data_IF_419169022213
#
_entry.id   IF_419169022213
#
_cell.length_a   1.000
_cell.length_b   1.000
_cell.length_c   1.000
_cell.angle_alpha   90.00
_cell.angle_beta   90.00
_cell.angle_gamma   90.00
#
_symmetry.space_group_name_H-M   'P 1'
#
loop_
_entity.id
_entity.type
_entity.pdbx_description
1 polymer ?
#
# COMPACT_ATOMS: atom_id res chain seq x y z
N UNK A 1 14.62 33.99 16.76
CA UNK A 1 14.95 35.13 17.66
C UNK A 1 14.59 36.14 17.28
N UNK A 2 14.11 36.77 18.29
CA UNK A 2 13.41 38.08 18.68
C UNK A 2 14.30 38.46 19.98
N UNK A 3 13.97 40.03 19.66
CA UNK A 3 14.69 41.06 20.33
C UNK A 3 14.35 41.52 21.22
N UNK A 4 15.00 41.79 22.70
CA UNK A 4 14.60 41.76 23.68
C UNK A 4 14.12 43.12 23.99
N UNK A 5 12.83 44.02 24.43
CA UNK A 5 12.22 45.10 24.42
C UNK A 5 13.11 46.32 25.48
N UNK A 6 13.54 46.75 25.10
CA UNK A 6 14.08 48.12 25.67
C UNK A 6 15.98 47.53 25.76
N UNK A 7 16.28 46.53 24.90
CA UNK A 7 17.97 46.29 24.75
C UNK A 7 18.29 45.87 22.94
N UNK A 8 18.44 47.21 22.71
CA UNK A 8 18.18 47.58 20.97
C UNK A 8 19.87 46.16 20.67
N UNK A 9 20.45 45.53 21.56
CA UNK A 9 21.95 44.58 21.33
C UNK A 9 21.67 43.15 21.27
N UNK A 10 20.55 43.07 22.41
CA UNK A 10 20.36 41.74 23.15
C UNK A 10 18.87 40.77 22.49
N UNK A 11 19.24 39.79 21.74
CA UNK A 11 18.60 38.67 20.90
C UNK A 11 18.06 37.62 21.69
N UNK A 12 16.60 37.14 21.86
CA UNK A 12 16.59 35.80 22.69
C UNK A 12 15.97 34.65 21.83
N UNK A 13 16.63 33.93 21.77
CA UNK A 13 15.45 32.55 21.31
C UNK A 13 15.07 31.68 22.49
N UNK A 14 14.03 30.97 21.94
CA UNK A 14 13.59 30.18 23.22
C UNK A 14 13.30 28.54 22.26
N UNK A 15 14.12 27.86 22.91
CA UNK A 15 13.93 26.41 21.93
C UNK A 15 13.64 25.53 23.35
N UNK A 16 12.06 24.69 23.13
CA UNK A 16 11.83 23.47 23.80
C UNK A 16 12.60 22.28 23.37
N UNK A 17 13.52 21.80 24.52
CA UNK A 17 14.56 21.01 24.32
C UNK A 17 13.29 20.26 25.43
N UNK A 18 13.07 18.00 25.21
CA UNK A 18 12.97 17.46 26.09
C UNK A 18 13.48 17.31 27.30
N UNK A 19 13.21 16.39 28.29
CA UNK A 19 13.35 16.32 29.58
C UNK A 19 14.83 15.41 29.22
N UNK A 20 16.21 15.69 30.31
CA UNK A 20 17.25 14.94 29.96
C UNK A 20 18.42 16.28 29.97
N UNK A 21 19.42 15.07 29.70
CA UNK A 21 20.79 15.65 29.58
C UNK A 21 21.22 16.59 28.63
N UNK A 22 21.84 17.83 27.76
CA UNK A 22 21.51 18.14 26.72
C UNK A 22 22.41 18.99 26.47
N UNK A 23 23.60 18.92 25.70
CA UNK A 23 25.35 19.65 25.51
C UNK A 23 24.50 20.29 24.04
N UNK A 24 24.63 21.73 23.75
CA UNK A 24 24.96 22.77 23.08
C UNK A 24 25.99 24.00 23.18
N UNK A 25 25.86 24.48 21.47
CA UNK A 25 26.39 25.88 21.56
C UNK A 25 26.14 26.30 20.61
N UNK A 26 26.46 27.88 20.37
CA UNK A 26 26.69 29.00 19.71
C UNK A 26 27.46 28.60 18.11
N UNK A 27 26.86 29.42 17.10
CA UNK A 27 27.54 29.49 15.98
C UNK A 27 27.58 30.79 16.17
N UNK A 28 28.37 31.61 16.40
CA UNK A 28 28.40 33.27 15.98
C UNK A 28 29.61 34.11 15.19
N UNK A 29 29.48 34.82 14.10
CA UNK A 29 30.64 34.80 13.37
C UNK A 29 31.15 34.64 12.83
N UNK A 30 30.92 33.17 12.22
CA UNK A 30 31.54 31.61 11.92
C UNK A 30 32.53 30.99 12.54
N UNK A 31 32.25 31.59 14.12
CA UNK A 31 33.21 30.31 14.97
C UNK A 31 32.12 29.84 16.24
N UNK A 32 32.39 28.69 16.61
CA UNK A 32 31.72 28.07 17.40
C UNK A 32 31.83 28.27 18.57
N UNK A 33 31.24 28.88 19.72
CA UNK A 33 31.27 29.15 21.06
C UNK A 33 30.58 28.57 21.87
N UNK A 34 30.54 28.39 23.30
CA UNK A 34 30.24 27.72 24.20
C UNK A 34 30.03 28.86 25.28
N UNK A 35 28.58 28.95 26.11
CA UNK A 35 28.51 29.58 27.44
C UNK A 35 29.63 29.01 28.37
N UNK A 36 30.91 30.42 28.56
CA UNK A 36 31.71 30.58 29.55
C UNK A 36 30.78 30.16 31.40
N UNK A 37 29.79 30.89 31.02
CA UNK A 37 29.08 31.12 32.37
C UNK A 37 28.03 29.77 32.87
N UNK A 38 28.05 28.57 32.31
CA UNK A 38 27.33 27.69 32.41
C UNK A 38 28.22 26.42 32.60
N UNK A 39 27.82 25.45 32.77
CA UNK A 39 28.44 24.44 32.46
C UNK A 39 28.89 23.49 31.69
N UNK A 40 30.08 23.38 31.30
CA UNK A 40 30.37 22.65 30.31
C UNK A 40 31.39 21.50 30.63
N UNK A 41 31.34 20.68 28.70
CA UNK A 41 31.84 19.20 29.03
C UNK A 41 32.67 18.94 28.06
N UNK A 42 33.82 18.98 28.45
CA UNK A 42 35.33 18.53 27.05
C UNK A 42 34.46 17.05 26.43
N UNK A 43 34.35 17.18 25.56
CA UNK A 43 34.18 15.65 24.26
C UNK A 43 35.50 15.87 23.95
N UNK A 44 35.65 14.10 23.35
CA UNK A 44 36.35 14.06 22.59
C UNK A 44 37.14 14.83 21.53
N UNK A 45 39.00 15.09 20.80
CA UNK A 45 39.46 15.91 20.04
C UNK A 45 39.22 17.50 20.47
N UNK A 46 38.91 17.56 21.94
CA UNK A 46 39.18 19.05 22.29
C UNK A 46 37.82 19.76 22.50
N UNK A 47 36.58 19.30 22.37
CA UNK A 47 35.14 20.17 21.37
C UNK A 47 34.73 20.42 22.77
N UNK A 48 34.47 21.56 23.85
CA UNK A 48 33.95 22.29 24.93
C UNK A 48 32.39 22.55 24.55
N UNK A 49 31.35 21.51 25.01
CA UNK A 49 29.98 21.96 24.69
C UNK A 49 29.31 22.67 26.24
N UNK A 50 28.45 23.47 26.40
CA UNK A 50 27.65 24.25 27.43
C UNK A 50 26.40 22.74 27.34
N UNK A 51 26.78 22.35 28.99
CA UNK A 51 26.07 21.06 29.57
C UNK A 51 24.75 21.63 30.22
N UNK A 52 23.59 21.37 29.96
CA UNK A 52 22.25 21.39 30.85
C UNK A 52 21.81 19.75 31.15
N UNK A 53 20.98 20.03 32.33
CA UNK A 53 20.49 18.90 33.21
C UNK A 53 19.02 19.36 33.52
N UNK A 54 17.97 19.14 32.76
CA UNK A 54 16.58 19.55 33.61
C UNK A 54 16.27 18.13 34.00
N UNK A 55 16.06 18.57 35.24
CA UNK A 55 15.07 17.09 36.19
C UNK A 55 14.46 16.41 35.92
N UNK A 56 14.39 15.50 35.54
CA UNK A 56 13.22 14.37 35.57
C UNK A 56 12.89 14.00 37.23
N UNK A 57 11.57 14.42 36.84
CA UNK A 57 10.71 14.14 38.26
C UNK A 57 11.01 12.68 38.98
N UNK A 58 11.55 12.64 40.15
CA UNK A 58 11.45 11.28 40.83
C UNK A 58 10.81 10.66 40.71
N UNK A 59 10.87 9.16 40.15
CA UNK A 59 9.34 8.18 40.27
C UNK A 59 8.40 7.97 41.59
N UNK A 60 7.29 8.10 41.20
CA UNK A 60 6.31 7.20 42.11
C UNK A 60 6.10 5.86 41.43
N UNK A 61 6.35 5.22 42.31
CA UNK A 61 5.97 3.48 42.25
C UNK A 61 4.70 3.45 41.61
N UNK A 62 5.09 1.75 41.06
CA UNK A 62 3.87 1.12 40.50
C UNK A 62 1.99 1.18 40.87
N UNK A 63 1.61 1.64 40.02
CA UNK A 63 -0.28 1.45 40.36
C UNK A 63 -0.86 3.15 40.86
N UNK A 64 -0.39 3.72 39.52
CA UNK A 64 -1.84 4.60 38.75
C UNK A 64 -0.95 5.33 37.49
N UNK A 65 -1.80 5.19 36.66
CA UNK A 65 -1.33 6.25 35.45
C UNK A 65 -1.87 7.37 35.59
N UNK A 66 -0.95 8.68 35.35
CA UNK A 66 -0.93 9.58 35.63
C UNK A 66 -1.23 10.13 34.47
N UNK A 67 -2.82 10.98 34.47
CA UNK A 67 -3.62 11.53 33.18
C UNK A 67 -2.42 12.67 32.97
N UNK A 68 -1.46 12.61 32.33
CA UNK A 68 -0.82 13.68 31.74
C UNK A 68 -0.03 13.97 30.40
N UNK A 69 -0.13 12.55 29.70
CA UNK A 69 -0.17 12.26 28.20
C UNK A 69 -1.23 12.85 27.56
N UNK A 70 -2.49 12.43 28.07
CA UNK A 70 -3.38 12.44 27.57
C UNK A 70 -4.01 14.38 26.96
N UNK A 71 -2.91 15.21 26.91
CA UNK A 71 -3.24 16.52 26.72
C UNK A 71 -2.49 16.97 25.42
N UNK A 72 -1.91 16.21 24.50
CA UNK A 72 -1.84 16.39 23.19
C UNK A 72 -2.89 16.96 22.80
N UNK A 73 -3.20 17.60 22.61
CA UNK A 73 -4.75 18.06 21.52
C UNK A 73 -4.92 17.33 20.30
N UNK A 74 -5.05 16.33 20.12
CA UNK A 74 -5.53 15.34 19.28
C UNK A 74 -5.77 16.54 17.80
N UNK A 75 -4.43 16.64 16.99
CA UNK A 75 -5.05 17.82 15.43
C UNK A 75 -6.18 17.56 14.72
N UNK A 76 -7.25 18.40 15.79
CA UNK A 76 -8.43 17.98 15.07
C UNK A 76 -8.54 19.07 13.76
N UNK A 77 -8.51 18.32 12.64
CA UNK A 77 -9.24 19.34 11.42
C UNK A 77 -10.27 20.37 11.82
N UNK A 78 -11.46 21.34 11.33
CA UNK A 78 -12.69 21.63 11.40
C UNK A 78 -13.11 20.26 10.16
N UNK A 79 -14.34 19.79 10.61
CA UNK A 79 -15.22 18.97 9.31
C UNK A 79 -15.90 20.44 8.10
N UNK A 80 -16.16 21.58 8.23
CA UNK A 80 -15.75 22.32 6.77
C UNK A 80 -14.46 21.68 6.25
N UNK A 81 -13.32 22.13 7.09
CA UNK A 81 -12.11 22.07 6.22
C UNK A 81 -12.11 20.64 5.25
N UNK A 82 -12.04 19.81 6.24
CA UNK A 82 -12.00 18.33 5.34
C UNK A 82 -13.05 18.39 4.46
N UNK A 83 -14.33 18.85 4.52
CA UNK A 83 -15.05 19.09 3.43
C UNK A 83 -14.55 20.21 1.91
N UNK A 84 -14.12 21.11 2.57
CA UNK A 84 -13.72 21.91 1.72
C UNK A 84 -12.39 20.78 0.87
N UNK A 85 -11.61 20.36 1.28
CA UNK A 85 -10.86 19.61 1.38
C UNK A 85 -10.84 18.30 -0.41
N UNK A 86 -11.44 18.16 0.49
CA UNK A 86 -12.49 16.73 -0.42
C UNK A 86 -13.34 17.11 -1.62
N UNK A 87 -13.55 18.65 -1.51
CA UNK A 87 -14.55 19.34 -2.29
C UNK A 87 -13.30 19.26 -3.81
N UNK A 88 -12.51 19.98 -3.05
CA UNK A 88 -11.03 20.56 -3.98
C UNK A 88 -10.62 19.08 -4.42
N UNK A 89 -10.51 18.17 -3.92
CA UNK A 89 -9.82 16.70 -4.45
C UNK A 89 -10.76 16.05 -5.92
N UNK A 90 -12.25 16.51 -5.18
CA UNK A 90 -12.85 16.35 -6.20
C UNK A 90 -13.51 16.62 -7.26
N UNK A 91 -13.12 17.96 -7.15
CA UNK A 91 -13.45 18.86 -8.45
C UNK A 91 -12.24 18.76 -9.63
N UNK A 92 -10.96 18.26 -8.53
CA UNK A 92 -9.38 18.30 -9.65
C UNK A 92 -9.86 16.76 -10.44
N UNK A 93 -10.36 15.91 -9.68
CA UNK A 93 -10.30 14.42 -10.36
C UNK A 93 -11.33 14.32 -11.46
N UNK A 94 -12.27 15.46 -11.06
CA UNK A 94 -13.26 15.38 -12.10
C UNK A 94 -12.86 15.75 -13.46
N UNK A 95 -12.21 17.35 -13.20
CA UNK A 95 -11.87 17.77 -14.15
C UNK A 95 -10.47 17.33 -15.20
N UNK A 96 -10.19 16.33 -14.80
CA UNK A 96 -9.04 15.45 -15.01
C UNK A 96 -8.98 14.48 -15.82
N UNK A 97 -8.55 13.56 -16.87
CA UNK A 97 -8.83 12.70 -17.36
C UNK A 97 -8.01 11.44 -17.49
N UNK A 98 -8.40 10.11 -18.22
CA UNK A 98 -7.71 9.29 -17.99
C UNK A 98 -6.37 9.44 -18.76
N UNK A 99 -6.65 9.98 -19.64
CA UNK A 99 -5.85 10.45 -20.64
C UNK A 99 -4.25 10.31 -19.95
N UNK A 100 -4.40 11.44 -18.75
CA UNK A 100 -3.57 11.75 -18.18
C UNK A 100 -2.71 10.86 -17.55
N UNK A 101 -2.83 9.95 -17.28
CA UNK A 101 -2.63 8.37 -16.75
C UNK A 101 -1.43 7.77 -17.85
N UNK A 102 -1.67 8.16 -18.91
CA UNK A 102 -1.14 7.44 -20.02
C UNK A 102 0.21 7.63 -19.87
N UNK A 103 1.47 6.79 -20.04
CA UNK A 103 3.09 7.23 -20.19
C UNK A 103 3.62 7.77 -22.12
N UNK A 104 3.85 8.70 -21.98
CA UNK A 104 4.44 9.01 -23.64
C UNK A 104 5.07 7.68 -24.35
N UNK A 105 5.38 6.53 -23.53
CA UNK A 105 5.52 5.29 -24.14
C UNK A 105 5.60 4.04 -22.99
N UNK A 106 4.66 3.24 -23.40
CA UNK A 106 3.86 2.05 -22.35
C UNK A 106 3.99 0.87 -23.17
N UNK A 107 4.32 -0.42 -22.90
CA UNK A 107 3.96 -1.86 -23.43
C UNK A 107 3.07 -2.40 -22.24
N UNK A 108 2.14 -2.96 -23.00
CA UNK A 108 0.93 -3.28 -22.37
C UNK A 108 0.86 -4.92 -23.16
N UNK A 109 0.94 -5.93 -22.14
CA UNK A 109 0.41 -7.25 -22.05
C UNK A 109 -1.06 -7.72 -21.90
N UNK A 110 -1.70 -8.64 -23.42
CA UNK A 110 -3.23 -9.29 -23.10
C UNK A 110 -3.01 -10.39 -24.04
N UNK A 111 -3.51 -11.06 -23.19
CA UNK A 111 -3.37 -12.48 -23.29
C UNK A 111 -4.45 -13.12 -23.97
N UNK A 112 -4.71 -14.33 -25.01
CA UNK A 112 -6.06 -15.09 -25.58
C UNK A 112 -6.64 -16.17 -24.62
N UNK A 113 -7.93 -15.81 -25.19
CA UNK A 113 -8.83 -16.69 -24.04
C UNK A 113 -8.85 -17.86 -23.48
N UNK A 114 -8.10 -18.86 -24.69
CA UNK A 114 -7.87 -19.91 -25.23
C UNK A 114 -6.38 -20.65 -24.80
N UNK A 115 -5.46 -19.37 -24.61
CA UNK A 115 -4.62 -19.32 -24.04
C UNK A 115 -4.57 -20.68 -22.41
N UNK A 116 -3.36 -21.95 -22.82
CA UNK A 116 -3.72 -22.47 -21.37
C UNK A 116 -3.19 -21.61 -19.83
N UNK A 117 -3.91 -22.12 -18.77
CA UNK A 117 -3.58 -21.48 -17.58
C UNK A 117 -2.49 -21.15 -17.13
N UNK A 118 -1.78 -22.47 -17.15
CA UNK A 118 -0.05 -22.79 -16.96
C UNK A 118 0.78 -21.45 -18.07
N UNK A 119 0.52 -21.61 -18.67
CA UNK A 119 1.10 -20.76 -19.94
C UNK A 119 0.73 -19.03 -19.35
N UNK A 120 -0.42 -18.77 -19.44
CA UNK A 120 -0.71 -17.30 -18.66
C UNK A 120 0.17 -17.07 -17.20
N UNK A 121 0.21 -18.34 -16.53
CA UNK A 121 0.63 -18.24 -15.14
C UNK A 121 2.42 -17.27 -15.07
N UNK A 122 3.16 -18.08 -16.08
CA UNK A 122 4.13 -18.13 -16.88
C UNK A 122 4.75 -16.36 -17.12
N UNK A 123 3.86 -16.39 -17.96
CA UNK A 123 3.54 -15.00 -18.45
C UNK A 123 3.43 -13.52 -17.49
N UNK A 124 2.37 -13.92 -16.97
CA UNK A 124 2.66 -12.59 -16.05
C UNK A 124 3.67 -12.65 -14.96
N UNK A 125 4.65 -13.61 -14.77
CA UNK A 125 5.11 -14.05 -13.86
C UNK A 125 6.92 -13.32 -14.51
N UNK A 126 6.77 -13.95 -15.65
CA UNK A 126 8.32 -13.13 -16.33
C UNK A 126 8.19 -11.98 -17.05
N UNK A 127 6.96 -11.05 -17.46
CA UNK A 127 6.21 -9.96 -17.30
C UNK A 127 6.36 -9.20 -16.05
N UNK A 128 6.62 -9.54 -14.61
CA UNK A 128 6.51 -9.13 -13.82
C UNK A 128 5.10 -8.28 -13.83
N UNK A 129 3.91 -8.66 -14.76
CA UNK A 129 2.65 -8.10 -14.48
C UNK A 129 1.48 -8.89 -13.12
N UNK A 130 1.05 -7.93 -12.87
CA UNK A 130 -0.05 -9.13 -11.56
C UNK A 130 -1.58 -9.39 -12.26
N UNK A 131 -1.69 -8.93 -13.64
CA UNK A 131 -2.87 -8.62 -13.97
C UNK A 131 -2.35 -8.66 -15.81
N UNK A 132 -3.63 -9.18 -16.68
CA UNK A 132 -3.40 -9.15 -17.76
C UNK A 132 -4.82 -9.09 -18.28
N UNK A 133 -5.10 -8.28 -19.49
CA UNK A 133 -6.27 -7.98 -20.07
C UNK A 133 -6.81 -9.22 -20.99
N UNK A 134 -8.14 -10.17 -21.51
CA UNK A 134 -8.02 -10.99 -21.95
C UNK A 134 -8.93 -10.91 -23.12
N UNK A 135 -8.23 -10.99 -24.24
CA UNK A 135 -8.30 -10.85 -25.95
C UNK A 135 -9.32 -12.31 -26.53
N UNK A 136 -10.61 -11.74 -26.70
CA UNK A 136 -11.31 -13.10 -27.50
C UNK A 136 -11.29 -12.56 -29.08
N UNK A 137 -10.56 -13.82 -29.91
CA UNK A 137 -10.60 -13.72 -30.95
C UNK A 137 -12.09 -13.89 -31.83
N UNK A 138 -12.66 -14.41 -31.50
CA UNK A 138 -13.71 -14.89 -31.85
C UNK A 138 -14.75 -14.06 -31.92
N UNK A 139 -14.77 -13.12 -30.94
CA UNK A 139 -15.58 -11.65 -30.48
C UNK A 139 -14.68 -10.23 -31.14
N UNK A 140 -13.99 -10.29 -31.15
CA UNK A 140 -12.75 -9.38 -31.59
C UNK A 140 -12.95 -8.20 -30.67
N UNK A 141 -12.79 -8.54 -29.40
CA UNK A 141 -12.97 -7.65 -27.65
C UNK A 141 -12.19 -8.23 -27.12
N UNK A 142 -12.32 -7.43 -26.07
CA UNK A 142 -11.54 -7.69 -24.64
C UNK A 142 -12.60 -8.11 -24.06
N UNK A 143 -12.92 -9.17 -23.06
CA UNK A 143 -14.07 -10.11 -22.40
C UNK A 143 -14.12 -9.91 -20.88
N UNK A 144 -12.22 -9.79 -20.47
CA UNK A 144 -12.11 -9.89 -18.90
C UNK A 144 -10.66 -9.81 -18.39
N UNK A 145 -10.45 -9.93 -17.54
CA UNK A 145 -9.08 -10.12 -17.06
C UNK A 145 -8.38 -11.28 -16.48
N UNK A 146 -7.33 -11.57 -16.61
CA UNK A 146 -6.60 -12.56 -15.51
C UNK A 146 -5.80 -11.96 -14.60
N UNK A 147 -5.69 -12.33 -13.08
CA UNK A 147 -4.73 -11.95 -12.16
C UNK A 147 -4.05 -13.10 -11.62
N UNK A 148 -3.29 -12.60 -10.28
CA UNK A 148 -2.77 -13.35 -9.60
C UNK A 148 -4.32 -13.81 -8.89
N UNK A 149 -5.23 -12.98 -8.66
CA UNK A 149 -6.30 -13.65 -7.79
C UNK A 149 -6.78 -14.81 -7.93
N UNK A 150 -6.97 -14.66 -9.83
CA UNK A 150 -7.10 -15.84 -10.11
C UNK A 150 -6.77 -17.39 -9.75
N UNK A 151 -5.28 -16.86 -10.19
CA UNK A 151 -4.46 -17.89 -9.62
C UNK A 151 -4.39 -18.73 -8.61
N UNK A 152 -4.58 -17.51 -7.58
CA UNK A 152 -5.12 -18.10 -5.96
C UNK A 152 -5.98 -18.87 -6.29
N UNK A 153 -7.26 -18.52 -6.57
CA UNK A 153 -8.42 -19.26 -6.69
C UNK A 153 -8.08 -20.93 -7.39
N UNK A 154 -7.64 -20.95 -8.57
CA UNK A 154 -6.74 -22.29 -9.18
C UNK A 154 -5.80 -23.28 -8.40
N UNK A 155 -4.73 -22.64 -7.39
CA UNK A 155 -4.14 -23.72 -6.48
C UNK A 155 -4.52 -24.26 -5.38
N UNK A 156 -6.21 -22.88 -5.04
CA UNK A 156 -6.78 -23.69 -3.81
C UNK A 156 -7.92 -24.56 -4.27
N UNK A 157 -8.29 -24.51 -5.36
CA UNK A 157 -9.36 -25.50 -6.11
C UNK A 157 -8.72 -27.21 -6.28
N UNK A 158 -7.43 -26.94 -6.99
CA UNK A 158 -6.87 -27.86 -7.06
C UNK A 158 -6.25 -28.92 -5.38
N UNK A 159 -5.62 -27.90 -5.09
CA UNK A 159 -5.13 -28.30 -3.51
C UNK A 159 -6.25 -29.32 -2.38
N UNK A 160 -7.41 -28.85 -2.63
CA UNK A 160 -8.28 -28.79 -2.15
C UNK A 160 -9.04 -30.40 -2.12
N UNK A 161 -8.35 -30.41 -3.28
CA UNK A 161 -8.89 -32.06 -3.79
C UNK A 161 -8.40 -33.29 -2.94
N UNK A 162 -6.94 -33.26 -2.48
CA UNK A 162 -5.99 -33.79 -1.96
C UNK A 162 -5.01 -34.63 -2.68
N UNK A 163 -4.83 -34.45 -4.09
CA UNK A 163 -3.92 -34.63 -5.22
C UNK A 163 -2.94 -33.91 -5.10
N UNK A 164 -1.35 -34.31 -5.29
CA UNK A 164 -0.67 -33.39 -5.96
C UNK A 164 -1.16 -32.78 -6.71
N UNK A 165 -0.72 -31.28 -7.33
CA UNK A 165 -1.45 -30.83 -8.44
C UNK A 165 -0.65 -31.26 -9.28
N UNK A 166 -1.06 -32.03 -10.11
CA UNK A 166 -0.46 -32.22 -11.68
C UNK A 166 -0.15 -31.33 -12.33
N UNK A 167 0.41 -31.53 -13.29
CA UNK A 167 0.93 -30.19 -14.14
C UNK A 167 0.07 -29.93 -15.66
N UNK A 168 -0.39 -31.57 -15.98
CA UNK A 168 -1.47 -31.98 -16.80
C UNK A 168 -2.59 -30.86 -16.78
N UNK A 169 -3.23 -30.28 -15.08
CA UNK A 169 -4.06 -30.18 -14.87
C UNK A 169 -4.48 -28.60 -15.60
N UNK A 170 -3.59 -27.87 -15.28
CA UNK A 170 -3.38 -26.33 -15.56
C UNK A 170 -2.63 -26.51 -16.90
N UNK A 171 -1.97 -27.20 -17.89
CA UNK A 171 -1.72 -27.20 -19.16
C UNK A 171 -2.91 -27.51 -20.18
N UNK A 172 -4.29 -28.32 -19.53
CA UNK A 172 -4.58 -28.82 -20.39
C UNK A 172 -6.73 -28.17 -19.89
N UNK A 173 -6.19 -27.02 -19.04
CA UNK A 173 -7.66 -26.18 -19.02
C UNK A 173 -6.71 -24.69 -19.57
N UNK A 174 -7.65 -24.18 -20.34
CA UNK A 174 -7.63 -22.88 -20.89
C UNK A 174 -8.41 -21.59 -20.01
N UNK A 175 -7.66 -20.92 -20.32
CA UNK A 175 -7.98 -19.39 -19.01
C UNK A 175 -9.65 -19.44 -19.82
N UNK A 176 -10.26 -19.34 -20.55
CA UNK A 176 -11.78 -19.07 -20.57
C UNK A 176 -12.52 -20.38 -19.71
N UNK A 177 -12.34 -21.67 -20.14
CA UNK A 177 -12.40 -23.02 -19.71
C UNK A 177 -12.44 -22.43 -17.74
N UNK A 178 -11.77 -21.80 -17.21
CA UNK A 178 -11.41 -21.95 -15.76
C UNK A 178 -12.25 -20.50 -15.17
N UNK A 179 -12.59 -19.84 -16.12
CA UNK A 179 -13.46 -18.64 -16.18
C UNK A 179 -14.70 -18.76 -16.14
N UNK A 180 -15.39 -19.49 -16.71
CA UNK A 180 -16.61 -20.31 -17.02
C UNK A 180 -16.89 -20.81 -15.82
N UNK A 181 -16.41 -22.28 -15.08
CA UNK A 181 -16.45 -22.68 -14.08
C UNK A 181 -16.28 -22.12 -12.87
N UNK A 182 -15.67 -20.78 -12.75
CA UNK A 182 -15.79 -19.95 -11.29
C UNK A 182 -17.09 -19.00 -11.88
N UNK A 183 -17.87 -18.75 -12.81
CA UNK A 183 -19.00 -18.62 -12.93
C UNK A 183 -19.80 -19.01 -12.22
N UNK A 184 -20.13 -20.58 -13.02
CA UNK A 184 -20.84 -21.51 -12.40
C UNK A 184 -20.79 -21.47 -10.98
N UNK A 185 -19.50 -21.73 -10.28
CA UNK A 185 -19.81 -21.54 -8.86
C UNK A 185 -20.05 -20.52 -8.41
N UNK A 186 -19.85 -19.50 -8.67
CA UNK A 186 -20.18 -18.33 -7.85
C UNK A 186 -21.66 -18.21 -8.09
N UNK A 187 -23.41 -18.55 -8.82
CA UNK A 187 -24.06 -19.12 -9.15
C UNK A 187 -24.17 -17.77 -10.09
N UNK A 188 -23.23 -17.50 -10.70
CA UNK A 188 -23.50 -16.41 -11.69
C UNK A 188 -24.04 -17.34 -13.00
N UNK A 189 -24.64 -17.82 -13.07
CA UNK A 189 -25.51 -18.37 -14.35
C UNK A 189 -27.10 -18.12 -14.80
N UNK A 190 -26.96 -17.75 -15.83
CA UNK A 190 -28.88 -17.62 -16.61
C UNK A 190 -29.75 -18.21 -16.03
N UNK A 191 -30.88 -17.88 -16.39
CA UNK A 191 -32.30 -19.34 -16.51
C UNK A 191 -32.08 -20.12 -17.00
N UNK A 192 -31.42 -20.48 -18.05
CA UNK A 192 -30.78 -21.78 -18.78
C UNK A 192 -29.49 -22.28 -18.22
N UNK A 193 -28.81 -22.30 -16.90
CA UNK A 193 -27.76 -22.38 -16.30
C UNK A 193 -26.21 -22.48 -16.74
N UNK A 194 -26.12 -20.99 -18.06
CA UNK A 194 -25.18 -20.55 -18.82
C UNK A 194 -24.61 -19.50 -17.81
N UNK A 195 -23.10 -19.77 -17.68
CA UNK A 195 -22.37 -18.56 -17.04
C UNK A 195 -22.75 -17.36 -17.21
N UNK A 196 -23.19 -16.21 -16.53
CA UNK A 196 -23.64 -15.25 -16.66
C UNK A 196 -22.04 -14.29 -16.52
N UNK A 197 -22.13 -13.61 -18.04
CA UNK A 197 -20.55 -13.18 -18.17
C UNK A 197 -20.07 -11.95 -17.27
N UNK A 198 -19.18 -11.42 -16.30
CA UNK A 198 -18.69 -10.70 -15.53
C UNK A 198 -18.42 -9.23 -16.76
N UNK A 199 -19.56 -8.52 -16.47
CA UNK A 199 -18.63 -7.37 -17.54
C UNK A 199 -17.23 -6.86 -17.29
N UNK A 200 -16.26 -7.20 -18.46
CA UNK A 200 -15.03 -6.03 -17.67
C UNK A 200 -15.36 -4.91 -17.49
N UNK A 201 -14.75 -4.71 -16.83
CA UNK A 201 -14.57 -2.77 -15.59
C UNK A 201 -13.41 -2.79 -16.64
N UNK A 202 -13.55 -1.37 -17.44
CA UNK A 202 -12.55 -0.99 -17.81
C UNK A 202 -12.88 0.67 -17.84
N UNK A 203 -12.06 1.62 -17.94
CA UNK A 203 -11.85 2.96 -18.60
C UNK A 203 -11.60 3.28 -20.06
N UNK A 204 -12.46 4.58 -20.30
CA UNK A 204 -12.11 5.32 -21.61
C UNK A 204 -11.13 6.35 -21.37
N UNK A 205 -10.10 6.92 -22.03
CA UNK A 205 -9.17 7.93 -22.03
C UNK A 205 -10.22 9.29 -21.81
N UNK A 206 -11.30 9.07 -22.16
CA UNK A 206 -12.18 10.42 -21.65
C UNK A 206 -12.69 10.48 -20.49
N UNK A 207 -12.90 9.59 -19.90
CA UNK A 207 -13.40 9.07 -18.60
C UNK A 207 -12.56 10.60 -17.54
N UNK A 208 -13.44 10.87 -16.69
CA UNK A 208 -12.83 11.38 -15.57
C UNK A 208 -12.14 11.00 -14.53
N UNK A 209 -10.54 11.21 -13.69
CA UNK A 209 -10.25 9.76 -12.83
C UNK A 209 -10.97 9.86 -11.30
N UNK A 210 -12.23 11.13 -11.18
CA UNK A 210 -12.96 10.70 -9.86
C UNK A 210 -13.90 9.67 -10.56
N UNK A 211 -14.54 9.12 -11.47
CA UNK A 211 -15.64 8.44 -11.17
C UNK A 211 -14.45 6.69 -11.87
N UNK A 212 -13.60 7.15 -12.38
CA UNK A 212 -12.67 5.78 -12.40
C UNK A 212 -11.80 5.37 -11.52
N UNK A 213 -12.39 6.02 -10.12
CA UNK A 213 -11.40 6.65 -8.83
C UNK A 213 -12.29 5.10 -8.24
N UNK A 214 -14.04 5.61 -7.92
CA UNK A 214 -14.63 5.22 -7.31
C UNK A 214 -15.19 3.80 -8.33
N UNK A 215 -15.15 3.91 -9.55
CA UNK A 215 -14.98 2.13 -10.36
C UNK A 215 -14.33 1.35 -9.64
N UNK A 216 -13.18 1.57 -9.12
CA UNK A 216 -12.31 1.02 -8.52
C UNK A 216 -12.51 0.79 -7.20
N UNK A 217 -13.28 1.63 -6.01
CA UNK A 217 -13.56 1.34 -4.80
C UNK A 217 -14.34 0.33 -4.64
N UNK A 218 -16.08 0.74 -6.01
CA UNK A 218 -17.27 0.17 -6.11
C UNK A 218 -16.86 -1.24 -6.16
N UNK A 219 -15.77 -1.88 -7.22
CA UNK A 219 -15.92 -3.02 -7.53
C UNK A 219 -14.53 -3.61 -7.17
N UNK A 220 -13.74 -3.33 -6.17
CA UNK A 220 -13.02 -3.74 -5.65
C UNK A 220 -11.45 -4.50 -6.37
N UNK A 221 -11.03 -3.61 -6.91
CA UNK A 221 -10.80 -4.24 -8.29
C UNK A 221 -9.08 -2.53 -8.45
N UNK A 222 -7.83 -3.77 -8.40
CA UNK A 222 -6.48 -2.74 -8.15
C UNK A 222 -6.17 -2.23 -9.51
N UNK A 223 -6.52 -2.62 -10.16
CA UNK A 223 -6.19 -2.38 -11.67
C UNK A 223 -7.01 -2.59 -12.76
N UNK A 224 -7.58 -2.00 -13.95
CA UNK A 224 -8.91 -1.89 -15.00
C UNK A 224 -7.64 -1.39 -16.19
N UNK A 225 -8.34 -1.98 -17.22
CA UNK A 225 -7.37 -2.00 -18.87
C UNK A 225 -8.28 -0.17 -19.33
N UNK A 226 -7.48 0.76 -19.84
CA UNK A 226 -8.23 2.06 -20.53
C UNK A 226 -7.92 1.15 -22.00
N UNK A 227 -9.52 1.58 -22.63
CA UNK A 227 -9.52 0.48 -23.50
C UNK A 227 -10.00 2.07 -24.24
N UNK A 228 -10.12 1.85 -25.67
CA UNK A 228 -10.01 3.01 -26.79
C UNK A 228 -10.59 2.44 -27.60
N UNK A 229 -11.76 3.21 -28.46
CA UNK A 229 -12.68 2.37 -29.49
C UNK A 229 -12.84 3.79 -30.62
N UNK A 230 -11.84 3.92 -31.63
CA UNK A 230 -12.14 5.13 -32.89
C UNK A 230 -13.58 4.69 -33.22
N UNK A 231 -14.29 3.84 -33.16
CA UNK A 231 -15.65 3.83 -33.64
C UNK A 231 -16.82 3.59 -32.55
N UNK A 232 -17.98 4.69 -32.83
CA UNK A 232 -18.97 4.87 -31.57
C UNK A 232 -19.53 3.74 -31.83
N UNK A 233 -19.67 2.40 -32.48
CA UNK A 233 -20.44 1.12 -32.21
C UNK A 233 -19.20 0.41 -31.83
N UNK A 234 -18.10 0.95 -30.98
CA UNK A 234 -16.87 0.17 -30.11
C UNK A 234 -16.41 -1.03 -30.88
N UNK A 235 -16.22 -1.21 -31.96
CA UNK A 235 -15.61 -2.09 -33.00
C UNK A 235 -13.62 -1.40 -32.50
N UNK A 236 -13.26 -2.63 -32.74
CA UNK A 236 -11.97 -2.45 -32.80
C UNK A 236 -10.92 -1.71 -32.01
N UNK A 237 -11.24 -2.62 -30.20
CA UNK A 237 -10.72 -1.65 -29.08
C UNK A 237 -9.49 -1.72 -28.86
N UNK A 238 -8.77 -0.71 -28.79
CA UNK A 238 -7.24 -0.64 -28.71
C UNK A 238 -6.97 -0.60 -27.23
N UNK A 239 -6.24 -1.67 -26.37
CA UNK A 239 -5.62 -1.46 -25.04
C UNK A 239 -4.48 -0.58 -25.38
N UNK A 240 -4.72 0.76 -24.42
CA UNK A 240 -4.29 1.58 -24.17
C UNK A 240 -2.95 1.70 -23.10
N UNK A 241 -3.70 1.38 -21.64
CA UNK A 241 -3.02 1.64 -20.85
C UNK A 241 -3.73 0.34 -19.32
N UNK A 242 -2.91 0.25 -18.53
CA UNK A 242 -3.74 -0.40 -17.31
C UNK A 242 -3.62 0.26 -15.85
N UNK A 243 -4.21 1.44 -16.13
CA UNK A 243 -5.07 2.54 -14.94
C UNK A 243 -4.66 1.49 -13.50
N UNK A 244 -4.94 2.53 -12.40
CA UNK A 244 -4.52 2.16 -11.14
C UNK A 244 -4.68 3.17 -10.19
N UNK A 245 -5.42 2.87 -9.19
CA UNK A 245 -5.44 4.31 -7.83
C UNK A 245 -4.20 4.91 -7.70
N UNK A 246 -3.01 4.02 -7.90
CA UNK A 246 -1.66 4.60 -7.68
C UNK A 246 -1.32 5.63 -8.40
N UNK A 247 -1.90 5.26 -10.01
CA UNK A 247 -1.55 6.18 -11.03
C UNK A 247 -2.42 7.42 -10.72
N UNK A 248 -3.33 7.32 -10.50
CA UNK A 248 -4.64 8.36 -10.18
C UNK A 248 -3.82 9.31 -8.84
N UNK A 249 -3.32 8.28 -7.43
CA UNK A 249 -2.73 8.92 -6.42
C UNK A 249 -1.44 9.74 -6.87
N UNK A 250 -0.79 9.20 -7.81
CA UNK A 250 0.03 10.22 -8.39
C UNK A 250 -0.07 11.34 -8.63
N UNK A 251 -0.76 11.76 -10.13
CA UNK A 251 -1.89 12.41 -9.84
C UNK A 251 -2.28 13.76 -9.06
N UNK A 252 -2.74 13.12 -8.29
CA UNK A 252 -3.07 13.78 -6.62
C UNK A 252 -2.06 14.57 -6.04
N UNK A 253 -0.73 13.44 -6.04
CA UNK A 253 0.42 14.18 -5.12
C UNK A 253 1.00 14.88 -6.23
N UNK A 254 1.17 14.94 -7.24
CA UNK A 254 1.99 16.05 -8.05
C UNK A 254 1.14 17.27 -8.36
N UNK A 255 -0.36 17.36 -8.27
CA UNK A 255 -0.43 18.71 -8.28
C UNK A 255 -1.01 19.36 -7.15
N UNK A 256 -0.73 18.38 -5.64
CA UNK A 256 -1.21 19.08 -4.18
C UNK A 256 0.01 19.33 -3.62
N UNK A 257 1.36 18.83 -4.27
CA UNK A 257 2.68 18.69 -3.63
C UNK A 257 3.27 20.31 -2.72
N UNK A 258 2.73 21.14 -3.99
CA UNK A 258 2.94 22.82 -3.58
C UNK A 258 2.33 23.34 -3.18
N UNK A 259 1.10 22.89 -3.23
CA UNK A 259 -0.45 23.39 -1.96
C UNK A 259 -0.39 22.83 -0.95
N UNK A 260 0.51 22.29 -0.42
CA UNK A 260 0.20 21.78 0.99
C UNK A 260 -0.11 22.45 2.46
N UNK A 261 0.17 23.69 2.40
CA UNK A 261 0.16 24.96 3.28
C UNK A 261 -1.43 25.32 3.01
N UNK A 262 -2.07 25.01 2.13
CA UNK A 262 -3.06 25.29 1.66
C UNK A 262 -4.39 24.17 2.02
N UNK A 263 -3.98 22.97 1.89
CA UNK A 263 -4.52 21.84 2.81
C UNK A 263 -4.12 21.06 3.87
N UNK A 264 -4.55 21.71 5.03
CA UNK A 264 -4.57 21.23 5.89
C UNK A 264 -4.38 19.76 6.41
N UNK A 265 -5.91 19.11 6.04
CA UNK A 265 -6.02 17.63 6.03
C UNK A 265 -5.17 16.53 5.69
N UNK A 266 -3.92 17.27 4.60
CA UNK A 266 -2.78 16.77 4.22
C UNK A 266 -1.47 16.30 5.29
N UNK A 267 -1.82 17.00 6.49
CA UNK A 267 -0.49 17.41 7.15
C UNK A 267 -1.26 17.37 8.31
N UNK A 268 -2.05 16.23 8.81
CA UNK A 268 -2.59 15.30 9.86
C UNK A 268 -1.65 14.25 9.85
N UNK A 269 -1.74 14.09 11.14
CA UNK A 269 -0.95 12.27 11.41
C UNK A 269 -1.53 11.46 11.00
N UNK A 270 -1.51 10.38 10.65
CA UNK A 270 -2.42 9.01 10.48
C UNK A 270 -3.05 8.53 11.31
N UNK A 271 -2.63 8.73 13.02
CA UNK A 271 -3.27 8.35 14.19
C UNK A 271 -3.99 9.13 14.78
N UNK A 272 -4.55 10.71 13.65
CA UNK A 272 -5.32 11.20 14.02
C UNK A 272 -6.73 11.20 12.96
N UNK A 273 -6.67 10.36 12.00
CA UNK A 273 -7.42 10.02 10.66
C UNK A 273 -8.44 8.58 11.01
N UNK A 274 -9.30 8.64 10.43
CA UNK A 274 -10.05 7.12 10.57
C UNK A 274 -9.70 6.57 9.18
N UNK A 275 -8.40 6.24 8.84
CA UNK A 275 -8.01 6.02 7.92
C UNK A 275 -7.16 4.40 7.82
N UNK A 276 -7.11 3.18 7.23
CA UNK A 276 -6.75 1.90 7.26
C UNK A 276 -7.25 1.29 8.07
N UNK A 277 -6.47 0.22 8.31
CA UNK A 277 -7.19 -0.91 9.50
C UNK A 277 -6.17 -1.33 10.74
N UNK A 278 -6.66 -1.26 11.91
CA UNK A 278 -5.63 -1.05 13.00
C UNK A 278 -5.43 -2.32 13.73
N UNK A 279 -4.57 -2.55 14.08
CA UNK A 279 -4.45 -4.25 14.79
C UNK A 279 -5.53 -3.64 16.15
N UNK A 280 -6.50 -4.35 16.47
CA UNK A 280 -7.60 -4.34 17.99
C UNK A 280 -6.55 -4.09 19.27
N UNK A 281 -7.28 -2.76 19.74
CA UNK A 281 -7.07 -3.00 21.53
C UNK A 281 -7.45 -3.77 22.36
N UNK A 282 -6.71 -4.15 23.18
CA UNK A 282 -7.19 -5.04 24.36
C UNK A 282 -8.47 -4.46 24.76
N UNK A 283 -9.95 -5.29 24.87
CA UNK A 283 -10.97 -4.57 24.74
C UNK A 283 -12.11 -4.61 23.45
N UNK A 284 -11.09 -4.00 22.34
CA UNK A 284 -12.38 -3.46 21.36
C UNK A 284 -12.70 -4.68 20.59
N UNK A 285 -13.99 -4.70 20.66
CA UNK A 285 -14.57 -5.90 19.62
C UNK A 285 -14.41 -5.08 18.06
N UNK A 286 -13.46 -5.65 17.35
CA UNK A 286 -13.22 -4.83 16.02
C UNK A 286 -13.84 -5.55 15.08
N UNK A 287 -14.96 -5.06 14.06
CA UNK A 287 -15.69 -5.48 13.17
C UNK A 287 -14.83 -6.47 12.06
N UNK A 288 -13.31 -6.30 11.85
CA UNK A 288 -12.50 -6.78 10.50
C UNK A 288 -11.40 -7.74 11.64
N UNK A 289 -10.91 -8.42 11.85
CA UNK A 289 -9.91 -9.19 12.27
C UNK A 289 -8.65 -8.66 11.60
N UNK A 290 -7.59 -8.16 12.03
CA UNK A 290 -6.92 -7.90 11.32
C UNK A 290 -5.83 -9.43 11.08
N UNK A 291 -5.14 -9.58 9.89
CA UNK A 291 -4.68 -10.37 9.69
C UNK A 291 -3.11 -10.39 9.48
N UNK A 292 -2.46 -11.28 10.44
CA UNK A 292 -0.68 -11.32 10.20
C UNK A 292 -0.48 -12.71 10.30
N UNK A 293 0.44 -13.14 9.67
CA UNK A 293 1.29 -14.10 9.18
C UNK A 293 2.94 -14.16 10.00
N UNK A 294 3.08 -15.63 10.64
CA UNK A 294 4.41 -16.30 11.05
C UNK A 294 5.41 -16.65 9.42
N UNK A 295 6.57 -16.36 9.77
CA UNK A 295 7.45 -17.11 8.56
C UNK A 295 7.12 -18.90 8.21
N UNK A 296 6.91 -19.13 9.40
CA UNK A 296 6.56 -20.64 9.51
C UNK A 296 5.61 -20.88 8.98
N UNK A 297 4.37 -19.75 8.65
CA UNK A 297 2.85 -20.54 8.31
C UNK A 297 3.06 -20.89 6.67
N UNK A 298 2.38 -22.10 6.52
CA UNK A 298 2.11 -22.55 5.00
C UNK A 298 1.31 -21.67 4.25
N UNK A 299 1.80 -21.78 2.76
CA UNK A 299 1.76 -20.98 1.75
C UNK A 299 -0.28 -21.17 1.93
N UNK A 300 -0.39 -22.27 1.89
CA UNK A 300 -1.83 -22.55 1.76
C UNK A 300 -2.68 -21.54 2.91
N UNK A 301 -1.95 -21.80 4.07
CA UNK A 301 -2.78 -20.72 4.87
C UNK A 301 -2.74 -19.39 4.67
N UNK A 302 -1.72 -18.53 4.33
CA UNK A 302 -1.65 -17.19 3.62
C UNK A 302 -2.37 -16.70 2.79
N UNK A 303 -2.31 -18.02 1.32
CA UNK A 303 -3.88 -18.14 0.36
C UNK A 303 -4.88 -18.13 0.88
N UNK A 304 -5.20 -18.65 1.89
CA UNK A 304 -6.48 -18.67 2.60
C UNK A 304 -7.35 -17.64 3.37
N UNK A 305 -6.49 -16.87 3.94
CA UNK A 305 -6.22 -15.85 4.60
C UNK A 305 -6.41 -14.65 3.65
N UNK A 306 -5.43 -14.57 2.57
CA UNK A 306 -5.94 -13.59 1.58
C UNK A 306 -7.48 -13.18 0.71
N UNK A 307 -7.84 -14.86 0.72
CA UNK A 307 -9.11 -14.73 0.40
C UNK A 307 -9.98 -14.51 1.17
N UNK A 308 -10.20 -14.82 2.25
CA UNK A 308 -11.07 -14.83 3.71
C UNK A 308 -11.01 -13.44 3.91
N UNK A 309 -10.31 -12.71 4.45
CA UNK A 309 -9.97 -11.41 4.57
C UNK A 309 -10.25 -10.17 3.26
N UNK A 310 -10.15 -10.65 2.22
CA UNK A 310 -10.72 -9.75 1.01
C UNK A 310 -9.63 -8.93 1.14
N UNK A 311 -8.22 -9.07 1.73
CA UNK A 311 -7.32 -8.05 1.09
C UNK A 311 -5.89 -9.15 0.18
N UNK A 312 -5.20 -8.09 -0.16
CA UNK A 312 -4.54 -8.37 -1.43
C UNK A 312 -3.28 -8.35 -0.75
N UNK A 313 -2.60 -8.31 0.39
CA UNK A 313 -1.39 -8.52 0.93
C UNK A 313 -1.35 -8.70 2.80
N UNK A 314 -0.67 -9.25 3.29
CA UNK A 314 -0.59 -9.34 4.53
C UNK A 314 0.32 -9.64 5.77
N UNK A 315 0.58 -8.58 6.51
CA UNK A 315 2.17 -8.57 7.09
C UNK A 315 2.71 -10.11 7.54
N UNK A 316 4.21 -10.01 7.48
CA UNK A 316 4.81 -11.11 7.91
C UNK A 316 5.29 -11.15 9.74
N UNK A 317 5.32 -11.20 10.55
CA UNK A 317 5.75 -11.00 11.70
C UNK A 317 6.52 -11.85 12.51
N UNK A 318 7.58 -11.40 13.54
CA UNK A 318 8.12 -12.43 14.28
C UNK A 318 7.34 -12.88 15.50
N UNK A 319 7.82 -13.62 16.96
CA UNK A 319 7.12 -13.59 17.73
C UNK A 319 7.11 -12.23 18.91
N UNK A 320 7.30 -11.40 18.47
CA UNK A 320 6.70 -10.00 19.39
C UNK A 320 5.99 -9.17 18.22
N UNK A 321 5.39 -9.65 17.06
CA UNK A 321 4.51 -8.79 16.76
C UNK A 321 5.57 -7.30 15.79
N UNK A 322 6.59 -8.02 15.62
CA UNK A 322 8.20 -6.78 14.52
C UNK A 322 7.52 -6.94 13.49
N UNK A 323 7.65 -6.10 12.18
CA UNK A 323 7.57 -6.36 10.72
C UNK A 323 8.55 -6.97 10.65
N UNK A 324 8.71 -8.29 9.87
CA UNK A 324 9.79 -8.64 9.09
C UNK A 324 9.53 -8.87 7.59
N UNK A 325 8.18 -8.74 7.03
CA UNK A 325 8.57 -8.60 5.40
C UNK A 325 6.34 -8.46 5.18
N UNK A 326 6.05 -8.98 4.02
CA UNK A 326 4.52 -9.02 3.67
C UNK A 326 4.43 -9.86 2.35
N UNK A 327 3.49 -10.81 2.28
CA UNK A 327 2.93 -11.63 1.75
C UNK A 327 1.91 -11.15 0.84
N UNK A 328 1.99 -10.65 -0.24
CA UNK A 328 1.31 -9.88 -1.63
C UNK A 328 0.50 -10.92 -2.37
N UNK A 329 -0.66 -10.72 -2.70
CA UNK A 329 -1.58 -11.62 -3.90
C UNK A 329 -0.36 -11.57 -5.08
N UNK A 330 0.58 -10.67 -5.70
CA UNK A 330 1.53 -10.62 -6.74
C UNK A 330 2.58 -11.59 -6.56
N UNK A 331 3.03 -11.96 -5.19
CA UNK A 331 4.09 -12.98 -4.89
C UNK A 331 3.69 -14.35 -5.45
N UNK A 332 2.60 -14.87 -5.65
CA UNK A 332 1.74 -16.21 -6.24
C UNK A 332 2.52 -15.75 -7.46
N UNK A 333 3.08 -15.44 -8.34
CA UNK A 333 3.55 -15.14 -9.37
C UNK A 333 5.09 -15.80 -9.64
N UNK A 334 5.74 -15.54 -8.45
CA UNK A 334 7.33 -16.24 -7.92
C UNK A 334 6.89 -17.65 -8.22
N UNK A 335 6.07 -18.47 -7.70
CA UNK A 335 6.01 -20.09 -7.97
C UNK A 335 5.45 -20.52 -9.00
N UNK A 336 5.47 -20.12 -10.23
CA UNK A 336 5.71 -19.94 -11.83
C UNK A 336 7.09 -20.44 -12.23
N UNK A 337 8.18 -20.01 -11.15
CA UNK A 337 9.69 -19.85 -11.58
C UNK A 337 9.75 -21.42 -11.23
N UNK A 338 10.56 -22.02 -11.60
CA UNK A 338 11.23 -23.21 -11.55
C UNK A 338 9.77 -24.51 -11.15
N UNK A 339 8.52 -24.09 -11.25
CA UNK A 339 7.16 -24.82 -11.65
C UNK A 339 6.95 -25.04 -10.37
N UNK A 340 7.29 -24.35 -9.00
CA UNK A 340 7.17 -24.44 -7.60
C UNK A 340 5.86 -24.67 -7.05
N UNK A 341 4.93 -24.38 -7.55
CA UNK A 341 3.51 -24.28 -7.37
C UNK A 341 3.25 -25.71 -7.75
N UNK A 342 3.58 -26.32 -8.30
CA UNK A 342 3.85 -27.94 -8.19
C UNK A 342 3.64 -28.64 -6.67
N UNK A 343 4.36 -28.02 -6.21
CA UNK A 343 4.72 -28.82 -4.63
C UNK A 343 3.96 -28.76 -3.61
N UNK A 344 3.46 -28.96 -2.72
CA UNK A 344 2.93 -29.22 -1.84
C UNK A 344 2.31 -28.15 -0.90
N UNK A 345 1.71 -26.69 -1.72
CA UNK A 345 1.85 -25.75 -0.50
C UNK A 345 1.39 -25.65 0.30
N UNK A 346 0.68 -26.81 1.20
CA UNK A 346 0.63 -27.51 3.06
C UNK A 346 2.00 -27.26 3.72
N UNK A 347 3.32 -27.93 2.87
CA UNK A 347 4.34 -28.00 3.16
C UNK A 347 5.40 -26.90 3.22
N UNK A 348 5.10 -26.31 1.68
CA UNK A 348 6.17 -24.79 1.69
C UNK A 348 5.58 -23.80 2.46
N UNK A 349 6.49 -23.20 3.21
CA UNK A 349 6.26 -22.01 4.12
C UNK A 349 6.34 -20.73 3.51
N UNK A 350 5.66 -19.74 4.18
CA UNK A 350 5.40 -18.68 3.17
C UNK A 350 6.99 -17.95 3.12
N UNK A 351 7.97 -17.95 3.40
CA UNK A 351 9.16 -17.63 3.92
C UNK A 351 9.92 -18.16 2.85
N UNK A 352 9.66 -19.55 2.87
CA UNK A 352 10.56 -20.37 1.56
C UNK A 352 9.58 -19.61 -0.21
N UNK A 353 8.48 -19.38 0.18
CA UNK A 353 7.56 -18.68 -1.14
C UNK A 353 8.26 -17.58 -1.86
N UNK A 354 8.91 -16.64 -0.45
CA UNK A 354 9.39 -15.54 -1.16
C UNK A 354 10.71 -15.49 -1.46
N UNK A 355 11.59 -16.25 -1.36
CA UNK A 355 12.92 -16.44 -1.71
C UNK A 355 12.64 -16.86 -2.73
N UNK A 356 12.01 -17.61 -3.58
CA UNK A 356 11.83 -17.92 -5.17
C UNK A 356 11.93 -16.35 -5.80
N UNK A 357 10.88 -15.61 -5.39
CA UNK A 357 10.68 -14.09 -5.65
C UNK A 357 11.78 -13.63 -5.67
N UNK A 358 13.01 -13.61 -5.12
CA UNK A 358 13.83 -13.03 -4.52
C UNK A 358 15.51 -13.05 -5.69
N UNK A 359 15.43 -14.34 -6.15
CA UNK A 359 16.29 -14.70 -6.92
C UNK A 359 16.31 -13.97 -8.48
N UNK A 360 15.80 -12.99 -8.36
CA UNK A 360 15.49 -12.17 -9.48
C UNK A 360 16.32 -10.96 -10.04
N UNK A 361 16.35 -11.01 -8.50
CA UNK A 361 17.79 -9.19 -7.94
C UNK A 361 18.81 -9.66 -8.48
N UNK A 362 19.83 -8.97 -9.11
CA UNK A 362 20.96 -8.94 -9.44
C UNK A 362 21.79 -9.08 -8.32
N UNK A 363 22.69 -10.16 -7.85
CA UNK A 363 23.53 -9.91 -6.73
C UNK A 363 24.04 -8.99 -6.04
N UNK A 364 23.76 -7.74 -6.85
CA UNK A 364 24.51 -6.61 -6.69
C UNK A 364 23.49 -5.36 -6.22
N UNK A 365 22.38 -5.59 -5.93
CA UNK A 365 21.39 -4.79 -5.62
C UNK A 365 21.14 -5.38 -4.14
N UNK A 366 21.22 -4.13 -3.13
CA UNK A 366 20.77 -3.85 -1.77
C UNK A 366 19.23 -4.28 -2.18
N UNK A 367 19.15 -5.62 -1.01
CA UNK A 367 17.61 -6.09 -0.70
C UNK A 367 16.53 -4.81 -0.45
N UNK A 368 16.42 -4.62 -1.14
CA UNK A 368 15.22 -3.62 -1.98
C UNK A 368 13.50 -3.94 -1.06
N UNK A 369 13.69 -3.43 -0.02
CA UNK A 369 12.44 -3.59 1.15
C UNK A 369 11.07 -3.71 0.02
N UNK A 370 11.09 -5.13 0.05
CA UNK A 370 9.53 -4.94 -0.30
C UNK A 370 7.86 -5.00 0.06
N UNK A 371 8.46 -4.43 1.15
CA UNK A 371 7.77 -3.05 1.91
C UNK A 371 7.60 -2.11 2.07
N UNK A 372 6.71 -1.46 2.25
CA UNK A 372 6.63 0.24 2.62
C UNK A 372 5.96 0.02 3.71
N UNK A 373 6.61 0.80 4.77
CA UNK A 373 6.55 1.61 5.96
C UNK A 373 6.22 2.78 6.59
N UNK A 374 5.36 3.13 7.44
CA UNK A 374 5.20 4.37 8.50
C UNK A 374 4.77 4.57 9.15
N UNK A 375 4.55 5.34 10.16
CA UNK A 375 4.85 5.64 11.55
C UNK A 375 3.30 6.27 11.34
N UNK A 376 2.67 6.20 12.53
CA UNK A 376 0.96 6.75 13.35
C UNK A 376 1.65 8.03 13.17
N UNK A 377 2.61 8.77 13.46
CA UNK A 377 2.31 9.96 13.23
C UNK A 377 2.75 10.67 12.31
N UNK A 378 3.25 9.71 11.34
CA UNK A 378 3.13 10.35 9.57
C UNK A 378 2.17 11.34 9.08
N UNK A 379 2.62 12.04 8.26
CA UNK A 379 1.35 12.91 7.78
C UNK A 379 0.70 11.96 6.51
N UNK A 380 -0.91 12.25 6.07
CA UNK A 380 -1.15 12.06 5.48
C UNK A 380 -0.55 12.20 4.02
N UNK A 381 0.13 13.03 4.11
CA UNK A 381 0.59 13.30 2.53
C UNK A 381 2.06 12.55 1.96
N UNK A 382 2.67 11.97 3.47
CA UNK A 382 3.96 11.14 3.11
C UNK A 382 3.25 10.18 3.32
N UNK A 383 2.18 9.49 3.57
CA UNK A 383 1.74 8.51 3.41
C UNK A 383 1.08 8.02 1.79
N UNK A 384 0.29 9.17 1.31
CA UNK A 384 0.17 8.71 -0.36
C UNK A 384 1.18 9.37 -0.94
N UNK A 385 2.61 10.11 -0.90
CA UNK A 385 3.27 9.69 -1.97
C UNK A 385 4.12 8.62 -1.90
N UNK A 386 4.09 8.02 -0.50
CA UNK A 386 4.62 6.88 -0.94
C UNK A 386 3.87 5.56 -1.35
N UNK A 387 2.69 5.60 -1.35
CA UNK A 387 1.68 4.86 -2.07
C UNK A 387 1.45 5.08 -3.58
N UNK A 388 2.00 6.09 -4.04
CA UNK A 388 1.44 6.39 -5.32
C UNK A 388 2.75 5.98 -6.33
N UNK A 389 3.94 5.54 -5.66
CA UNK A 389 5.17 4.76 -6.10
C UNK A 389 4.78 3.32 -6.76
N UNK A 390 5.33 3.42 -8.02
CA UNK A 390 4.68 2.21 -8.97
C UNK A 390 4.98 0.49 -8.18
N UNK A 391 3.90 -0.18 -7.82
CA UNK A 391 3.99 -1.61 -7.00
C UNK A 391 3.73 -1.37 -5.61
N UNK A 392 3.48 -0.38 -5.02
CA UNK A 392 3.33 -0.05 -3.63
C UNK A 392 1.76 -0.60 -3.29
N UNK A 393 0.88 -0.93 -3.09
CA UNK A 393 -0.37 -1.04 -2.75
C UNK A 393 -0.49 -0.47 -1.19
N UNK A 394 0.13 -1.27 -0.63
CA UNK A 394 -0.28 -0.73 0.90
C UNK A 394 1.02 -0.69 1.44
N UNK A 395 0.93 0.51 2.60
CA UNK A 395 1.78 0.68 3.89
C UNK A 395 1.18 -0.21 5.16
N UNK A 396 2.75 -0.42 5.66
CA UNK A 396 2.52 -1.16 7.44
C UNK A 396 2.81 0.05 8.22
N UNK A 397 1.76 0.16 9.52
CA UNK A 397 1.72 1.29 10.09
C UNK A 397 2.76 0.33 11.78
N UNK A 398 3.77 1.31 11.66
CA UNK A 398 4.38 0.35 12.92
C UNK A 398 5.13 1.42 14.03
N UNK A 399 5.37 0.91 15.08
CA UNK A 399 5.45 2.05 16.53
C UNK A 399 7.20 1.76 16.26
N UNK A 400 7.47 3.10 16.20
CA UNK A 400 8.85 3.30 16.05
C UNK A 400 9.60 2.81 17.49
N UNK A 401 10.88 2.16 17.26
CA UNK A 401 11.92 1.42 17.86
C UNK A 401 11.66 0.44 17.96
N UNK A 402 10.36 -0.13 18.29
CA UNK A 402 9.94 -1.66 18.29
C UNK A 402 9.88 -2.35 16.89
N UNK A 403 9.42 -1.43 15.81
CA UNK A 403 8.82 -2.07 14.46
C UNK A 403 7.43 -3.02 14.35
N UNK A 404 6.88 -2.53 15.94
CA UNK A 404 5.70 -3.67 15.56
C UNK A 404 4.48 -3.50 15.21
N UNK A 405 4.34 -3.89 14.63
CA UNK A 405 2.70 -3.32 13.57
C UNK A 405 1.56 -3.24 14.73
N UNK A 406 1.11 -2.04 14.05
CA UNK A 406 -0.04 -1.34 14.64
C UNK A 406 -1.01 -0.98 13.73
N UNK A 407 -0.69 -1.47 12.44
CA UNK A 407 -2.05 -1.20 11.22
C UNK A 407 -1.57 -1.35 10.16
N UNK A 408 -2.35 -1.46 8.42
CA UNK A 408 -2.24 -1.23 7.58
C UNK A 408 -2.82 -0.36 6.61
N UNK A 409 -2.49 0.69 5.63
CA UNK A 409 -3.38 1.45 4.65
C UNK A 409 -3.24 1.04 3.41
N UNK A 410 -4.26 0.75 2.65
CA UNK A 410 -4.13 1.07 1.27
C UNK A 410 -4.46 1.98 0.33
N UNK A 411 -4.04 1.85 -0.83
CA UNK A 411 -4.99 2.64 -1.72
C UNK A 411 -6.44 3.14 -1.81
N UNK A 412 -7.01 2.01 -0.77
CA UNK A 412 -8.40 2.32 -1.24
C UNK A 412 -9.22 2.95 -0.09
N UNK A 413 -8.06 2.53 0.84
CA UNK A 413 -8.71 3.22 2.65
C UNK A 413 -7.95 4.70 2.47
N UNK A 414 -6.89 5.26 1.39
CA UNK A 414 -7.11 6.46 0.98
C UNK A 414 -8.03 7.35 0.18
N UNK A 415 -8.48 6.64 -1.05
CA UNK A 415 -9.52 6.86 -1.63
C UNK A 415 -11.11 7.31 -1.01
N UNK A 416 -11.12 5.91 0.07
CA UNK A 416 -12.39 6.16 0.41
C UNK A 416 -12.19 7.74 1.46
N UNK A 417 -11.48 7.76 1.91
CA UNK A 417 -10.99 9.20 2.51
C UNK A 417 -11.33 10.28 2.25
N UNK A 418 -10.82 10.75 1.04
CA UNK A 418 -10.40 11.63 -0.01
C UNK A 418 -11.61 11.56 -0.19
N UNK A 419 -12.72 10.58 -0.97
CA UNK A 419 -13.44 10.64 -2.01
C UNK A 419 -14.85 10.94 -0.89
N UNK A 420 -15.31 10.80 0.43
CA UNK A 420 -16.31 10.38 1.22
C UNK A 420 -16.64 9.19 1.27
#
# INVERSE_FOLDING_TARGET
>A
MSQVEGCPNVFKAVCAVPHGSHEYKFFVDGEWRHDEQQPHRNGEYGIVNTFDTLPVPAEVSQHQIPAVILNQTIPRISEEDLRASRYQISAFLAAHTVYELLPESGKVVALAVDLPVKQAFHILAEQGIPVAPLWDFYKGKFVGVISASDFILILRQLGNHGSTLTEEELETHTISAWKEGKARRNGLVDGHGRPIPRHLIFAGPGDNLKDVALKFLQNGVATIPVIHSSLEDGSFPQLLHLASLSGILKCVCRYFKHCSGSFPMLQLPIYAIPLGTWVPRIGESSSRSFAMLRPTSSLSSALNMLVQARVSSIPIVDDNDSLLDIYSRSDITALAKGRAYTHNLNEMTVYQALQLGQDSNSPYEPRTQRFQMCLHTDTLLKVMEQLANPGVRRLVIVEAGSNRVEGIISLSDVFRFLLG
#
